data_IF_686506127630
#
_entry.id   IF_686506127630
#
_cell.length_a   1.000
_cell.length_b   1.000
_cell.length_c   1.000
_cell.angle_alpha   90.00
_cell.angle_beta   90.00
_cell.angle_gamma   90.00
#
_symmetry.space_group_name_H-M   'P 1'
#
loop_
_entity.id
_entity.type
_entity.pdbx_description
1 polymer ?
#
# COMPACT_ATOMS: atom_id res chain seq x y z
N UNK A 1 1.50 -51.58 -13.12
CA UNK A 1 1.79 -51.48 -11.93
C UNK A 1 1.65 -49.47 -12.55
N UNK A 2 0.66 -49.00 -12.57
CA UNK A 2 0.03 -47.62 -13.26
C UNK A 2 0.44 -46.31 -11.69
N UNK A 3 1.58 -45.78 -12.36
CA UNK A 3 1.87 -44.98 -10.92
C UNK A 3 0.48 -43.80 -11.45
N UNK A 4 -0.53 -43.73 -10.73
CA UNK A 4 -1.22 -42.43 -10.56
C UNK A 4 -0.59 -41.30 -10.21
N UNK A 5 0.33 -40.30 -10.59
CA UNK A 5 0.39 -38.99 -10.12
C UNK A 5 -0.70 -37.87 -9.59
N UNK A 6 -0.60 -38.23 -8.32
CA UNK A 6 -1.19 -37.30 -6.96
C UNK A 6 -1.25 -36.02 -7.99
N UNK A 7 -2.74 -35.60 -8.58
CA UNK A 7 -3.00 -34.34 -8.99
C UNK A 7 -2.91 -33.38 -7.46
N UNK A 8 -1.83 -32.57 -6.98
CA UNK A 8 -2.08 -31.70 -5.93
C UNK A 8 -2.65 -30.85 -6.43
N UNK A 9 -3.96 -30.28 -5.66
CA UNK A 9 -4.67 -29.27 -5.76
C UNK A 9 -3.88 -28.25 -5.50
N UNK A 10 -3.74 -27.03 -6.88
CA UNK A 10 -3.33 -26.15 -6.83
C UNK A 10 -4.84 -24.77 -6.28
N UNK A 11 -4.25 -24.25 -4.94
CA UNK A 11 -5.14 -22.90 -4.53
C UNK A 11 -4.52 -22.19 -5.43
N UNK A 12 -5.73 -21.44 -5.75
CA UNK A 12 -5.09 -19.72 -6.07
C UNK A 12 -4.22 -18.86 -5.46
N UNK A 13 -4.09 -19.05 -4.15
CA UNK A 13 -2.97 -18.43 -3.28
C UNK A 13 -1.87 -19.24 -3.61
N UNK A 14 -1.32 -20.52 -4.26
CA UNK A 14 0.29 -21.23 -4.51
C UNK A 14 0.47 -20.60 -6.15
N UNK A 15 -0.47 -19.57 -6.81
CA UNK A 15 -0.16 -19.13 -8.22
C UNK A 15 0.05 -17.97 -8.39
N UNK A 16 0.17 -17.19 -7.09
CA UNK A 16 0.69 -15.83 -7.18
C UNK A 16 1.96 -15.95 -6.53
N UNK A 17 3.30 -14.88 -7.14
CA UNK A 17 4.21 -14.99 -6.31
C UNK A 17 4.27 -13.91 -5.72
N UNK A 18 3.98 -13.33 -4.65
CA UNK A 18 4.28 -12.05 -3.77
C UNK A 18 6.11 -11.50 -3.70
N UNK A 19 6.06 -9.78 -4.04
CA UNK A 19 7.11 -9.73 -3.94
C UNK A 19 7.30 -9.06 -2.47
N UNK A 20 8.08 -9.29 -1.57
CA UNK A 20 8.21 -8.79 -0.31
C UNK A 20 8.60 -7.28 -0.21
N UNK A 21 7.53 -6.09 0.08
CA UNK A 21 8.24 -4.79 -0.02
C UNK A 21 9.04 -4.42 1.26
N UNK A 22 7.94 -4.54 2.06
CA UNK A 22 9.02 -4.35 3.90
C UNK A 22 8.42 -5.23 4.79
N UNK A 23 9.09 -5.49 5.49
CA UNK A 23 8.74 -6.17 7.35
C UNK A 23 7.75 -5.27 7.57
N UNK A 24 6.78 -5.72 8.41
CA UNK A 24 5.85 -4.73 9.41
C UNK A 24 6.80 -4.49 10.65
N UNK A 25 7.69 -5.05 10.94
CA UNK A 25 8.47 -5.23 12.39
C UNK A 25 9.51 -3.95 12.22
N UNK A 26 9.64 -3.65 10.58
CA UNK A 26 10.36 -2.67 10.40
C UNK A 26 9.90 -1.25 10.20
N UNK A 27 8.70 -0.62 10.44
CA UNK A 27 7.79 0.54 10.37
C UNK A 27 7.60 0.49 12.10
N UNK A 28 8.14 1.93 12.27
CA UNK A 28 8.07 2.58 13.13
C UNK A 28 6.24 2.78 13.22
N UNK A 29 5.59 3.67 14.80
CA UNK A 29 4.05 3.04 14.40
C UNK A 29 4.13 4.77 14.39
N UNK A 30 3.21 5.42 13.88
CA UNK A 30 2.93 6.52 13.65
C UNK A 30 3.93 7.26 12.49
N UNK A 31 4.78 6.46 12.09
CA UNK A 31 6.29 7.25 11.30
C UNK A 31 5.91 6.92 9.64
N UNK A 32 5.47 7.52 8.58
CA UNK A 32 5.21 7.49 7.42
C UNK A 32 6.84 6.91 6.71
N UNK A 33 6.83 5.85 6.08
CA UNK A 33 8.14 5.50 5.47
C UNK A 33 7.12 5.44 4.23
N UNK A 34 8.53 5.24 3.12
CA UNK A 34 8.70 4.99 1.65
C UNK A 34 8.89 3.79 0.96
N UNK A 35 7.81 3.60 -0.30
CA UNK A 35 8.40 2.56 -1.15
C UNK A 35 7.98 3.12 -2.42
N UNK A 36 8.44 2.63 -3.36
CA UNK A 36 8.26 2.30 -4.41
C UNK A 36 7.69 1.59 -5.17
N UNK A 37 6.91 1.29 -5.89
CA UNK A 37 6.54 0.50 -6.39
C UNK A 37 6.01 0.21 -8.14
N UNK A 38 7.39 0.18 -9.11
CA UNK A 38 6.91 0.70 -10.51
C UNK A 38 7.27 2.17 -10.73
N UNK A 39 6.51 2.85 -10.85
CA UNK A 39 6.70 4.37 -11.11
C UNK A 39 5.53 4.54 -9.93
N UNK A 40 5.00 4.32 -8.80
CA UNK A 40 4.05 4.88 -8.12
C UNK A 40 4.83 5.33 -6.91
N UNK A 41 4.94 6.28 -6.16
CA UNK A 41 5.33 6.16 -4.94
C UNK A 41 4.08 6.08 -3.81
N UNK A 42 4.78 5.05 -2.88
CA UNK A 42 3.83 4.99 -1.89
C UNK A 42 4.11 5.69 -0.53
N UNK A 43 3.14 6.33 0.72
CA UNK A 43 3.54 6.10 1.55
C UNK A 43 2.71 5.14 2.99
N UNK A 44 3.44 4.43 3.62
CA UNK A 44 3.26 3.62 4.30
C UNK A 44 3.22 4.17 5.99
N UNK A 45 2.14 3.74 6.64
CA UNK A 45 1.86 4.33 8.05
C UNK A 45 2.21 3.33 8.67
N UNK A 46 2.21 2.68 9.90
CA UNK A 46 2.13 1.63 10.96
C UNK A 46 1.49 2.63 11.86
N UNK A 47 -0.18 1.71 11.96
CA UNK A 47 -0.59 2.49 13.14
C UNK A 47 -1.36 1.22 14.05
N UNK A 48 -0.78 1.03 15.24
CA UNK A 48 -0.96 -0.18 16.08
C UNK A 48 -0.22 -1.42 15.51
N UNK A 49 -1.39 -2.06 15.37
CA UNK A 49 -1.23 -4.01 14.73
C UNK A 49 -1.01 -3.44 13.36
N UNK A 50 -1.55 -2.44 12.49
CA UNK A 50 -2.09 -2.57 10.86
C UNK A 50 -0.97 -1.39 10.53
N UNK A 51 -1.07 -2.30 9.22
CA UNK A 51 -0.20 -1.31 8.47
C UNK A 51 -1.16 -0.25 7.21
N UNK A 52 -0.99 1.13 6.82
CA UNK A 52 -1.94 1.88 6.21
C UNK A 52 -1.34 2.09 4.61
N UNK A 53 -1.60 1.77 3.46
CA UNK A 53 -0.48 1.93 2.64
C UNK A 53 -1.18 2.88 1.11
N UNK A 54 -0.97 4.29 1.18
CA UNK A 54 -1.91 5.00 0.56
C UNK A 54 -0.30 5.51 -0.81
N UNK A 55 -0.88 6.16 -2.03
CA UNK A 55 -0.39 7.27 -2.79
C UNK A 55 0.61 8.66 -2.21
N UNK A 56 1.77 8.21 -2.49
CA UNK A 56 2.97 8.47 -1.81
C UNK A 56 2.91 10.12 -1.89
N UNK A 57 2.23 11.09 -2.76
CA UNK A 57 2.18 12.14 -3.37
C UNK A 57 1.30 13.02 -2.78
N UNK A 58 1.44 14.44 -2.64
CA UNK A 58 0.41 15.40 -1.98
C UNK A 58 -0.31 15.72 -3.36
N UNK A 59 -1.14 15.45 -3.23
CA UNK A 59 -2.52 16.11 -4.50
C UNK A 59 -2.24 17.77 -5.26
N UNK A 60 -1.69 18.24 -4.16
CA UNK A 60 -1.46 19.83 -4.31
C UNK A 60 -0.58 19.97 -5.44
N UNK A 61 0.88 19.76 -4.97
CA UNK A 61 1.80 19.64 -5.60
C UNK A 61 3.01 18.93 -5.58
N UNK A 62 2.72 17.28 -5.51
CA UNK A 62 3.73 16.56 -5.46
C UNK A 62 4.71 16.51 -4.98
N UNK A 63 4.36 17.10 -3.40
CA UNK A 63 5.59 16.40 -2.38
C UNK A 63 5.70 15.12 -2.18
N UNK A 64 6.22 14.92 -1.86
CA UNK A 64 6.98 13.06 -0.47
C UNK A 64 6.17 12.98 0.69
N UNK A 65 5.27 12.48 0.30
CA UNK A 65 4.45 12.48 1.95
C UNK A 65 5.09 11.32 2.94
N UNK A 66 5.90 10.55 2.96
CA UNK A 66 7.10 9.69 3.15
C UNK A 66 7.88 10.48 4.32
N UNK A 67 8.18 11.99 3.79
CA UNK A 67 8.98 12.51 4.18
C UNK A 67 7.88 13.74 5.68
N UNK A 68 7.40 13.50 5.30
CA UNK A 68 6.50 14.64 6.61
C UNK A 68 5.81 13.80 7.89
N UNK A 69 5.15 14.49 8.56
CA UNK A 69 4.77 14.14 9.94
C UNK A 69 3.39 13.45 9.82
N UNK A 70 2.72 13.17 11.42
CA UNK A 70 1.81 12.01 11.63
C UNK A 70 1.18 13.85 12.42
N UNK A 71 0.31 14.13 12.65
CA UNK A 71 -0.24 15.27 13.76
C UNK A 71 -1.20 14.17 14.87
N UNK A 72 -1.35 14.98 15.79
CA UNK A 72 -2.32 14.40 16.90
C UNK A 72 -3.53 13.84 16.47
N UNK A 73 -3.95 13.94 15.31
CA UNK A 73 -5.24 13.67 14.84
C UNK A 73 -5.18 12.69 14.08
N UNK A 74 -4.07 11.89 13.61
CA UNK A 74 -3.49 10.96 13.05
C UNK A 74 -3.53 11.51 11.50
N UNK A 75 -3.44 12.47 11.15
CA UNK A 75 -3.11 12.91 9.80
C UNK A 75 -1.87 13.06 8.81
N UNK A 76 -1.32 12.52 8.24
CA UNK A 76 -0.21 13.20 7.31
C UNK A 76 -0.16 14.62 6.65
N UNK A 77 0.44 15.70 7.84
CA UNK A 77 1.09 16.80 7.07
C UNK A 77 1.54 17.03 6.28
N UNK A 78 1.25 17.72 4.81
CA UNK A 78 2.37 18.26 3.50
C UNK A 78 3.25 19.07 4.84
N UNK A 79 4.82 18.74 4.45
CA UNK A 79 5.78 19.80 4.90
C UNK A 79 5.42 21.13 3.99
N UNK A 80 5.34 21.22 2.87
CA UNK A 80 4.98 22.17 1.75
C UNK A 80 3.99 23.32 2.00
N UNK A 81 2.52 23.09 2.13
CA UNK A 81 1.34 24.03 2.63
C UNK A 81 0.37 23.79 3.40
N UNK A 82 0.64 22.21 4.22
CA UNK A 82 0.48 22.21 5.60
C UNK A 82 -1.33 21.09 4.96
N UNK A 83 -1.56 20.58 3.33
CA UNK A 83 -2.13 20.02 3.48
C UNK A 83 -2.32 18.78 4.15
N UNK A 84 -3.66 18.17 4.87
CA UNK A 84 -3.81 16.84 5.51
C UNK A 84 -4.51 15.94 4.80
N UNK A 85 -4.05 14.48 5.55
CA UNK A 85 -4.93 12.94 4.74
C UNK A 85 -4.92 12.43 5.70
N UNK A 86 -5.77 12.11 6.29
CA UNK A 86 -6.31 10.98 7.52
C UNK A 86 -5.52 9.23 6.93
N UNK A 87 -4.52 8.87 7.76
CA UNK A 87 -3.65 7.55 7.73
C UNK A 87 -4.73 6.57 7.15
N UNK A 88 -5.52 6.44 7.92
CA UNK A 88 -6.87 5.51 7.72
C UNK A 88 -7.52 5.24 6.17
N UNK A 89 -7.83 6.64 5.76
CA UNK A 89 -8.49 6.41 4.78
C UNK A 89 -8.15 7.37 3.30
N UNK A 90 -6.88 8.02 3.64
CA UNK A 90 -6.28 8.73 2.34
C UNK A 90 -7.61 10.05 2.52
N UNK A 91 -8.60 10.14 3.29
CA UNK A 91 -9.15 11.67 3.07
C UNK A 91 -8.83 12.69 3.81
N UNK A 92 -8.84 13.89 3.26
CA UNK A 92 -8.59 15.06 3.92
C UNK A 92 -9.45 15.36 5.02
N UNK A 93 -9.15 15.52 5.54
CA UNK A 93 -10.27 16.20 7.18
C UNK A 93 -10.69 17.64 6.74
N UNK A 94 -10.04 18.32 5.95
CA UNK A 94 -9.84 19.84 5.47
C UNK A 94 -10.96 19.70 4.17
N UNK A 95 -10.67 19.29 3.39
CA UNK A 95 -11.83 19.02 2.30
C UNK A 95 -12.21 17.59 1.97
N UNK A 96 -13.52 16.84 2.49
CA UNK A 96 -13.63 15.07 2.12
C UNK A 96 -14.01 15.06 0.50
N UNK A 97 -13.96 15.93 -0.43
CA UNK A 97 -13.91 16.01 -1.73
C UNK A 97 -12.24 15.10 -1.96
N UNK A 98 -11.18 15.13 -1.26
CA UNK A 98 -9.73 15.20 -1.71
C UNK A 98 -9.54 14.18 -0.99
N UNK A 99 -9.16 13.34 -1.52
CA UNK A 99 -8.74 11.96 -1.48
C UNK A 99 -7.86 11.40 -1.92
N UNK A 100 -6.37 10.57 -1.04
CA UNK A 100 -5.39 9.73 -1.51
C UNK A 100 -6.08 8.29 -1.47
N UNK A 101 -5.36 7.47 -2.61
CA UNK A 101 -5.40 5.96 -2.99
C UNK A 101 -5.41 5.35 -1.91
N UNK A 102 -5.89 4.32 -1.18
CA UNK A 102 -5.91 3.39 0.02
C UNK A 102 -5.08 2.39 -0.89
N UNK A 103 -4.51 1.66 -0.88
CA UNK A 103 -3.88 0.10 -1.83
C UNK A 103 -4.68 -0.30 -0.32
N UNK A 104 -4.33 -1.79 -0.81
CA UNK A 104 -4.68 -3.29 0.36
C UNK A 104 -2.97 -3.50 0.28
N UNK A 105 -2.99 -3.50 1.67
CA UNK A 105 -1.32 -3.81 2.25
C UNK A 105 -1.11 -5.04 2.08
N UNK A 106 -1.86 -6.31 1.14
CA UNK A 106 -1.64 -7.33 1.15
C UNK A 106 -1.46 -7.41 0.04
N UNK A 107 -1.33 -6.55 -0.86
CA UNK A 107 -1.57 -6.49 -2.77
C UNK A 107 -1.75 -5.53 -3.41
N UNK A 108 -0.94 -4.55 -3.72
CA UNK A 108 -0.76 -3.45 -4.02
C UNK A 108 -1.26 -3.66 -5.50
N UNK A 109 -1.76 -4.52 -6.15
CA UNK A 109 -2.16 -4.26 -7.77
C UNK A 109 -3.68 -3.42 -7.81
N UNK A 110 -3.62 -2.17 -8.68
CA UNK A 110 -4.26 -1.40 -9.04
C UNK A 110 -5.48 -2.18 -10.22
N UNK A 111 -4.82 -3.13 -10.65
CA UNK A 111 -5.84 -3.72 -11.87
C UNK A 111 -7.11 -4.64 -11.44
N UNK A 112 -7.97 -4.53 -11.94
CA UNK A 112 -9.30 -5.78 -11.52
C UNK A 112 -8.48 -6.81 -11.65
N UNK A 113 -9.27 -7.87 -11.09
CA UNK A 113 -8.93 -9.11 -10.90
C UNK A 113 -8.52 -10.34 -11.99
N UNK A 114 -9.63 -9.55 -12.83
CA UNK A 114 -9.71 -10.53 -14.18
C UNK A 114 -8.51 -10.26 -15.44
N UNK A 115 -7.87 -8.74 -15.31
CA UNK A 115 -6.48 -8.01 -15.86
C UNK A 115 -5.41 -8.78 -15.06
N UNK A 116 -5.08 -9.09 -14.07
CA UNK A 116 -4.13 -9.82 -13.64
C UNK A 116 -3.92 -11.80 -13.97
N UNK A 117 -5.09 -11.84 -14.23
CA UNK A 117 -5.45 -13.79 -14.69
C UNK A 117 -4.45 -13.27 -16.14
N UNK A 118 -4.57 -12.60 -16.83
CA UNK A 118 -4.34 -12.63 -18.47
C UNK A 118 -2.80 -12.22 -18.42
N UNK A 119 -2.34 -11.51 -17.21
CA UNK A 119 -0.42 -11.02 -17.21
C UNK A 119 0.35 -11.62 -16.91
N UNK A 120 -0.16 -12.44 -15.86
CA UNK A 120 1.06 -13.28 -15.25
C UNK A 120 2.29 -12.08 -14.44
N UNK A 121 1.65 -11.30 -13.92
CA UNK A 121 3.17 -10.16 -13.21
C UNK A 121 2.78 -10.23 -11.73
N UNK A 122 3.76 -10.35 -11.23
CA UNK A 122 4.62 -10.23 -10.06
C UNK A 122 3.44 -9.25 -9.34
N UNK A 123 3.18 -9.53 -7.88
CA UNK A 123 2.51 -8.56 -7.14
C UNK A 123 3.47 -8.36 -5.71
N UNK A 124 3.20 -6.97 -5.08
CA UNK A 124 4.20 -6.44 -4.10
C UNK A 124 2.84 -6.15 -2.85
N UNK A 125 3.38 -6.75 -1.68
CA UNK A 125 2.88 -6.48 -0.71
C UNK A 125 3.83 -6.33 0.69
N UNK A 126 3.29 -6.16 1.76
CA UNK A 126 3.66 -6.12 2.97
C UNK A 126 3.57 -7.77 3.67
N UNK A 127 4.98 -8.28 3.91
CA UNK A 127 4.42 -9.82 5.22
C UNK A 127 5.11 -9.35 6.52
#
# INVERSE_FOLDING_TARGET
MSETASRKALSFKSLIDRIQLLKFSELKDRQPTHALVENTDLVIVRYDEEAYVLYGRCLHRGAMLADVHVDEQDNLICGVHQWDYRIDSGVSAYNNNEYLYKFNPEGLSTFDYDMHRLAGVNYAGII
#
